data_IF_099123971285
#
_entry.id   IF_099123971285
#
_cell.length_a   1.000
_cell.length_b   1.000
_cell.length_c   1.000
_cell.angle_alpha   90.00
_cell.angle_beta   90.00
_cell.angle_gamma   90.00
#
_symmetry.space_group_name_H-M   'P 1'
#
loop_
_entity.id
_entity.type
_entity.pdbx_description
1 polymer ?
#
# COMPACT_ATOMS: atom_id res chain seq x y z
N UNK A 1 -9.68 -18.48 -15.49
CA UNK A 1 -8.99 -17.75 -15.16
C UNK A 1 -8.50 -16.50 -15.27
N UNK A 2 -8.95 -15.52 -15.04
CA UNK A 2 -8.81 -13.99 -14.82
C UNK A 2 -7.41 -13.71 -15.94
N UNK A 3 -7.28 -12.60 -16.98
CA UNK A 3 -5.98 -12.50 -17.65
C UNK A 3 -5.63 -11.33 -17.30
N UNK A 4 -4.00 -11.51 -16.87
CA UNK A 4 -3.15 -10.85 -16.32
C UNK A 4 -3.01 -9.39 -17.18
N UNK A 5 -3.40 -8.81 -18.33
CA UNK A 5 -3.65 -7.97 -18.48
C UNK A 5 -5.21 -6.94 -17.69
N UNK A 6 -6.01 -7.60 -17.67
CA UNK A 6 -7.30 -7.48 -16.96
C UNK A 6 -6.69 -7.17 -15.45
N UNK A 7 -6.19 -7.84 -14.59
CA UNK A 7 -5.48 -7.82 -13.15
C UNK A 7 -4.75 -6.15 -13.26
N UNK A 8 -3.61 -6.35 -14.21
CA UNK A 8 -3.01 -5.01 -14.39
C UNK A 8 -3.74 -3.59 -14.57
N UNK A 9 -4.61 -3.72 -15.15
CA UNK A 9 -5.77 -2.82 -15.54
C UNK A 9 -6.35 -1.86 -14.11
N UNK A 10 -6.80 -3.39 -12.76
CA UNK A 10 -7.23 -3.02 -11.79
C UNK A 10 -6.38 -2.75 -11.13
N UNK A 11 -5.55 -2.86 -11.24
CA UNK A 11 -4.12 -2.39 -10.64
C UNK A 11 -4.12 -0.94 -10.89
N UNK A 12 -4.06 -0.46 -11.87
CA UNK A 12 -2.95 0.64 -12.42
C UNK A 12 -4.34 2.04 -12.07
N UNK A 13 -5.71 0.83 -12.16
CA UNK A 13 -6.92 2.23 -11.95
C UNK A 13 -7.31 2.62 -10.21
N UNK A 14 -6.45 1.35 -10.02
CA UNK A 14 -7.01 1.73 -8.14
C UNK A 14 -6.12 2.80 -7.98
N UNK A 15 -6.77 3.94 -7.07
CA UNK A 15 -6.04 4.62 -5.92
C UNK A 15 -5.68 3.77 -4.42
N UNK A 16 -4.35 3.29 -4.52
CA UNK A 16 -3.58 2.67 -3.43
C UNK A 16 -3.81 3.46 -2.18
N UNK A 17 -3.95 4.64 -1.87
CA UNK A 17 -3.77 5.89 -1.14
C UNK A 17 -5.55 5.25 -0.58
N UNK A 18 -5.99 5.73 -1.89
CA UNK A 18 -7.21 5.88 -0.86
C UNK A 18 -8.03 4.49 -0.28
N UNK A 19 -7.71 3.33 -1.06
CA UNK A 19 -7.77 1.80 -0.41
C UNK A 19 -6.75 1.64 0.97
N UNK A 20 -5.42 1.80 1.13
CA UNK A 20 -5.18 1.66 2.03
C UNK A 20 -5.58 2.22 3.58
N UNK A 21 -6.42 4.00 3.03
CA UNK A 21 -6.64 4.46 4.37
C UNK A 21 -7.92 3.85 4.47
N UNK A 22 -8.75 2.90 4.00
CA UNK A 22 -9.93 2.42 4.56
C UNK A 22 -9.40 1.53 5.82
N UNK A 23 -7.68 0.95 5.37
CA UNK A 23 -7.44 0.29 7.03
C UNK A 23 -6.41 0.59 7.85
N UNK A 24 -5.38 1.75 7.27
CA UNK A 24 -4.67 2.27 8.33
C UNK A 24 -4.77 3.81 8.29
N UNK A 25 -4.19 4.45 9.44
CA UNK A 25 -4.34 5.77 9.74
C UNK A 25 -2.90 6.24 9.27
N UNK A 26 -2.94 7.17 7.83
CA UNK A 26 -1.78 7.58 7.01
C UNK A 26 -1.75 8.53 7.78
N UNK A 27 -0.27 9.43 7.30
CA UNK A 27 0.09 11.05 7.62
C UNK A 27 0.90 11.01 6.29
N UNK A 28 0.94 12.12 6.14
CA UNK A 28 2.29 12.78 4.81
C UNK A 28 3.15 12.71 5.13
N UNK A 29 4.05 12.11 4.44
CA UNK A 29 5.90 12.00 4.89
C UNK A 29 6.53 12.62 3.16
N UNK A 30 6.19 14.05 2.90
CA UNK A 30 6.68 13.83 1.71
C UNK A 30 5.29 13.92 0.57
N UNK A 31 5.91 13.47 -0.47
CA UNK A 31 5.37 12.62 -1.43
C UNK A 31 4.53 11.10 -1.09
N UNK A 32 5.09 10.73 -0.08
CA UNK A 32 4.43 9.68 0.55
C UNK A 32 3.45 9.37 1.63
N UNK A 33 3.16 8.38 1.88
CA UNK A 33 2.15 8.41 3.55
C UNK A 33 2.61 6.98 3.73
N UNK A 34 2.71 7.83 5.39
CA UNK A 34 3.32 6.73 6.03
C UNK A 34 2.30 6.51 7.26
N UNK A 35 2.06 5.02 7.86
CA UNK A 35 1.68 4.46 8.79
C UNK A 35 2.19 3.32 9.60
N UNK A 36 1.21 3.02 10.40
CA UNK A 36 1.41 1.94 11.20
C UNK A 36 1.30 -0.02 10.46
N UNK A 37 2.13 -0.34 10.50
CA UNK A 37 2.06 -1.95 9.80
C UNK A 37 0.50 -2.55 9.88
N UNK A 38 -0.02 -3.06 8.90
CA UNK A 38 -1.12 -3.81 8.92
C UNK A 38 -1.20 -4.88 9.36
N UNK A 39 0.27 -5.64 8.98
CA UNK A 39 0.55 -6.92 8.83
C UNK A 39 1.87 -7.26 10.11
N UNK A 40 1.68 -6.40 11.09
CA UNK A 40 2.85 -6.98 12.21
C UNK A 40 2.65 -5.66 13.01
N UNK A 41 2.72 -6.47 14.41
CA UNK A 41 2.59 -5.37 15.69
C UNK A 41 3.91 -4.88 15.59
N UNK A 42 3.47 -3.53 15.74
CA UNK A 42 4.74 -2.31 15.71
C UNK A 42 4.44 -0.69 16.64
N UNK A 43 5.17 -0.39 16.92
CA UNK A 43 5.10 0.96 18.05
C UNK A 43 5.41 2.21 17.30
N UNK A 44 6.31 2.13 16.12
CA UNK A 44 6.85 3.16 15.39
C UNK A 44 6.33 2.83 13.87
N UNK A 45 6.02 3.77 13.21
CA UNK A 45 5.39 3.62 11.91
C UNK A 45 6.50 3.02 11.11
N UNK A 46 6.48 2.17 10.24
CA UNK A 46 7.45 1.47 9.12
C UNK A 46 6.43 1.10 7.75
N UNK A 47 5.09 1.37 7.61
CA UNK A 47 4.65 1.19 6.32
C UNK A 47 4.85 2.52 5.72
N UNK A 48 4.98 2.13 4.23
CA UNK A 48 5.44 3.35 3.85
C UNK A 48 4.13 3.34 2.18
N UNK A 49 3.03 4.38 1.73
CA UNK A 49 2.86 4.28 0.71
C UNK A 49 3.20 5.14 -0.33
N UNK A 50 2.99 4.82 -1.70
CA UNK A 50 4.04 5.32 -2.84
C UNK A 50 3.06 5.56 -3.85
N UNK A 51 2.37 6.90 -3.63
CA UNK A 51 1.39 7.11 -4.73
C UNK A 51 1.88 7.65 -6.17
N UNK A 52 3.44 7.79 -6.11
CA UNK A 52 3.67 7.88 -7.82
C UNK A 52 4.41 6.53 -8.26
N UNK A 53 4.01 5.59 -7.61
CA UNK A 53 4.89 4.08 -8.25
C UNK A 53 3.11 3.01 -8.34
N UNK A 54 2.22 3.68 -7.32
CA UNK A 54 0.80 2.98 -6.83
C UNK A 54 1.10 1.72 -6.14
N UNK A 55 1.85 1.63 -4.89
CA UNK A 55 2.47 0.50 -4.29
C UNK A 55 2.70 0.91 -2.84
N UNK A 56 2.85 -0.25 -2.10
CA UNK A 56 3.45 -0.20 -0.45
C UNK A 56 4.20 -0.36 -0.25
N UNK A 57 5.03 -0.55 0.86
CA UNK A 57 6.24 -1.07 1.40
C UNK A 57 6.35 -0.81 3.24
N UNK A 58 6.41 -2.11 3.98
CA UNK A 58 6.69 -1.72 5.29
C UNK A 58 8.56 -2.32 5.37
N UNK A 59 8.88 -0.89 6.08
CA UNK A 59 10.39 -1.32 6.43
C UNK A 59 10.68 -1.90 7.71
N UNK A 60 9.41 -2.38 8.30
CA UNK A 60 9.70 -3.13 9.37
C UNK A 60 9.74 -5.12 8.99
N UNK A 61 8.94 -5.43 8.32
CA UNK A 61 8.54 -6.81 8.13
C UNK A 61 8.58 -7.33 6.57
N UNK A 62 8.96 -5.98 5.69
CA UNK A 62 9.09 -6.18 4.35
C UNK A 62 7.88 -6.51 3.50
N UNK A 63 6.55 -6.68 4.49
CA UNK A 63 5.46 -7.04 3.57
C UNK A 63 5.81 -5.62 2.31
N UNK A 64 4.84 -5.81 1.17
CA UNK A 64 5.01 -4.85 -0.02
C UNK A 64 4.33 -5.48 -1.29
N UNK A 65 3.99 -4.50 -1.94
CA UNK A 65 3.41 -5.19 -3.23
C UNK A 65 2.26 -3.89 -3.66
N UNK A 66 1.53 -4.16 -4.53
CA UNK A 66 0.34 -3.71 -5.38
C UNK A 66 -1.33 -3.11 -4.27
N UNK A 67 -2.09 -3.00 -4.91
CA UNK A 67 -3.52 -2.51 -4.70
C UNK A 67 -4.22 -3.95 -3.94
N UNK A 68 -3.54 -5.24 -5.09
CA UNK A 68 -4.11 -6.34 -5.21
C UNK A 68 -3.13 -7.60 -3.67
N UNK A 69 -2.10 -7.26 -3.71
CA UNK A 69 -1.30 -7.65 -2.49
C UNK A 69 -1.44 -7.69 -0.97
N UNK A 70 -2.22 -6.35 -1.04
CA UNK A 70 -2.59 -5.59 0.03
C UNK A 70 -3.85 -6.34 0.48
N UNK A 71 -4.70 -6.55 0.14
CA UNK A 71 -6.13 -7.66 0.17
C UNK A 71 -5.73 -8.74 0.37
#
# INVERSE_FOLDING_TARGET
MIPKEVVEEVVARTDIVQLISGYVTLRRAGSNMVGLCPFHSERTPSFTVFPGTNGFYCFGCGAGGDAITFV
#
